data_IF_402735799032
#
_entry.id   IF_402735799032
#
_cell.length_a   1.000
_cell.length_b   1.000
_cell.length_c   1.000
_cell.angle_alpha   90.00
_cell.angle_beta   90.00
_cell.angle_gamma   90.00
#
_symmetry.space_group_name_H-M   'P 1'
#
loop_
_entity.id
_entity.type
_entity.pdbx_description
1 polymer ?
#
# COMPACT_ATOMS: atom_id res chain seq x y z
N UNK A 1 -32.26 -13.44 -14.08
CA UNK A 1 -32.21 -11.41 -14.67
C UNK A 1 -32.40 -11.05 -13.01
N UNK A 2 -32.49 -11.31 -11.43
CA UNK A 2 -32.19 -10.47 -10.76
C UNK A 2 -30.99 -10.33 -10.03
N UNK A 3 -30.12 -11.27 -10.11
CA UNK A 3 -28.42 -11.38 -9.04
C UNK A 3 -27.58 -10.14 -10.15
N UNK A 4 -27.66 -9.64 -11.21
CA UNK A 4 -27.12 -8.29 -11.18
C UNK A 4 -27.21 -6.97 -10.60
N UNK A 5 -28.12 -7.09 -10.31
CA UNK A 5 -28.55 -5.57 -9.26
C UNK A 5 -28.08 -5.02 -8.20
N UNK A 6 -27.79 -6.04 -7.75
CA UNK A 6 -27.10 -5.79 -6.34
C UNK A 6 -25.42 -5.97 -5.81
N UNK A 7 -24.94 -6.64 -7.04
CA UNK A 7 -23.54 -6.31 -6.98
C UNK A 7 -23.48 -4.69 -6.97
N UNK A 8 -24.26 -3.81 -8.16
CA UNK A 8 -23.72 -2.50 -8.17
C UNK A 8 -23.93 -1.33 -7.27
N UNK A 9 -25.08 -2.14 -6.01
CA UNK A 9 -25.41 -1.43 -5.11
C UNK A 9 -24.60 -1.35 -4.25
N UNK A 10 -23.77 -3.10 -3.94
CA UNK A 10 -22.97 -2.60 -3.28
C UNK A 10 -21.58 -1.78 -3.17
N UNK A 11 -21.35 -2.10 -4.64
CA UNK A 11 -20.07 -1.08 -5.07
C UNK A 11 -19.90 0.32 -4.51
N UNK A 12 -20.98 0.54 -5.24
CA UNK A 12 -21.55 2.10 -4.98
C UNK A 12 -21.42 2.72 -3.18
N UNK A 13 -22.47 1.55 -2.42
CA UNK A 13 -22.23 2.38 -0.89
C UNK A 13 -20.68 2.21 -0.75
N UNK A 14 -19.51 1.58 -0.77
CA UNK A 14 -18.20 1.41 -0.54
C UNK A 14 -17.76 2.73 -1.18
N UNK A 15 -17.85 3.02 -2.54
CA UNK A 15 -17.44 3.90 -2.69
C UNK A 15 -18.00 5.35 -2.34
N UNK A 16 -18.87 5.39 -2.02
CA UNK A 16 -20.18 6.44 -1.24
C UNK A 16 -18.89 6.73 0.04
N UNK A 17 -18.74 6.03 0.47
CA UNK A 17 -17.95 6.30 2.19
C UNK A 17 -16.29 6.37 1.88
N UNK A 18 -15.63 5.74 1.06
CA UNK A 18 -14.32 6.20 0.84
C UNK A 18 -14.60 7.65 0.05
N UNK A 19 -15.25 8.00 -0.70
CA UNK A 19 -15.18 9.66 -1.01
C UNK A 19 -15.43 10.28 0.14
N UNK A 20 -16.24 10.10 1.07
CA UNK A 20 -16.66 10.95 2.19
C UNK A 20 -15.58 11.15 3.81
N UNK A 21 -14.38 10.04 3.10
CA UNK A 21 -13.16 10.27 4.30
C UNK A 21 -12.17 11.26 3.70
N UNK A 22 -12.15 11.14 2.26
CA UNK A 22 -11.08 11.68 1.40
C UNK A 22 -11.70 13.24 1.39
N UNK A 23 -12.90 13.70 1.88
CA UNK A 23 -13.11 15.01 1.57
C UNK A 23 -12.93 16.07 3.31
N UNK A 24 -12.94 15.44 4.54
CA UNK A 24 -12.45 15.85 6.14
C UNK A 24 -10.81 16.32 5.77
N UNK A 25 -10.16 16.70 5.32
CA UNK A 25 -8.94 17.55 4.86
C UNK A 25 -9.15 19.15 4.35
N UNK A 26 -9.25 19.78 5.31
CA UNK A 26 -9.42 20.97 5.41
C UNK A 26 -8.72 21.60 4.25
N UNK A 27 -9.55 22.60 3.55
CA UNK A 27 -9.10 23.33 2.03
C UNK A 27 -8.64 24.71 2.99
N UNK A 28 -7.06 24.70 3.03
CA UNK A 28 -6.21 25.57 3.38
C UNK A 28 -5.98 26.43 1.78
N UNK A 29 -6.26 27.42 1.62
CA UNK A 29 -5.85 28.81 0.82
C UNK A 29 -5.16 28.36 -0.44
N UNK A 30 -5.49 28.36 -1.37
CA UNK A 30 -4.55 28.01 -2.70
C UNK A 30 -3.63 29.80 -2.98
N UNK A 31 -3.29 30.14 -2.68
CA UNK A 31 -2.26 31.31 -2.59
C UNK A 31 -0.85 30.94 -2.42
N UNK A 32 -0.34 30.53 -3.93
CA UNK A 32 1.12 30.58 -3.95
C UNK A 32 1.73 29.30 -4.79
N UNK A 33 1.29 28.54 -5.22
CA UNK A 33 1.46 27.48 -5.26
C UNK A 33 2.57 27.20 -7.12
N UNK A 34 2.42 28.16 -7.57
CA UNK A 34 2.63 28.07 -9.01
C UNK A 34 4.19 28.99 -9.10
N UNK A 35 4.27 29.67 -8.21
CA UNK A 35 6.34 29.41 -8.10
C UNK A 35 6.84 28.37 -7.48
N UNK A 36 6.49 27.23 -6.79
CA UNK A 36 6.94 26.54 -6.18
C UNK A 36 7.10 25.20 -6.93
N UNK A 37 6.35 24.97 -8.10
CA UNK A 37 6.82 23.81 -8.77
C UNK A 37 7.87 24.13 -10.04
N UNK A 38 8.38 25.37 -10.23
CA UNK A 38 8.70 25.77 -10.75
C UNK A 38 10.52 25.28 -10.89
N UNK A 39 10.73 25.48 -9.61
CA UNK A 39 12.10 25.23 -9.14
C UNK A 39 12.67 23.51 -9.11
N UNK A 40 11.23 22.89 -8.49
CA UNK A 40 11.42 21.67 -8.79
C UNK A 40 11.53 21.09 -9.89
N UNK A 41 10.92 21.63 -11.09
CA UNK A 41 10.99 20.80 -12.76
C UNK A 41 12.42 21.53 -13.27
N UNK A 42 12.66 22.83 -12.87
CA UNK A 42 13.90 22.65 -12.63
C UNK A 42 14.97 22.75 -12.61
N UNK A 43 15.13 21.63 -11.29
CA UNK A 43 16.13 20.92 -10.87
C UNK A 43 16.40 19.98 -11.30
N UNK A 44 14.93 18.99 -11.71
CA UNK A 44 15.05 17.86 -12.32
C UNK A 44 15.59 17.98 -13.81
N UNK A 45 15.24 19.45 -13.94
CA UNK A 45 15.60 19.44 -15.81
C UNK A 45 17.03 19.47 -15.99
N UNK A 46 17.80 20.98 -15.19
CA UNK A 46 19.16 20.34 -14.92
C UNK A 46 19.88 19.13 -14.83
N UNK A 47 19.51 18.40 -14.32
CA UNK A 47 19.91 16.89 -13.96
C UNK A 47 19.76 16.49 -15.14
N UNK A 48 18.67 16.71 -15.71
CA UNK A 48 19.09 15.71 -17.21
C UNK A 48 19.85 16.41 -18.27
N UNK A 49 20.44 17.81 -18.05
CA UNK A 49 21.24 18.38 -18.76
C UNK A 49 23.18 17.77 -18.46
N UNK A 50 23.10 16.79 -17.82
CA UNK A 50 24.50 16.04 -17.66
C UNK A 50 25.11 16.64 -16.70
N UNK A 51 24.56 18.37 -16.01
CA UNK A 51 25.44 18.88 -15.11
C UNK A 51 25.24 18.02 -13.79
N UNK A 52 26.85 17.94 -12.93
CA UNK A 52 27.18 17.35 -11.80
C UNK A 52 25.84 18.18 -10.69
N UNK A 53 25.18 18.71 -10.54
CA UNK A 53 23.95 19.39 -10.01
C UNK A 53 24.08 18.74 -8.26
N UNK A 54 24.72 19.39 -7.65
CA UNK A 54 24.34 18.91 -5.58
C UNK A 54 23.02 19.43 -5.81
N UNK A 55 22.45 18.15 -5.88
CA UNK A 55 21.24 18.41 -5.02
C UNK A 55 20.27 18.87 -3.98
N UNK A 56 20.12 20.26 -3.77
CA UNK A 56 19.80 20.68 -2.79
C UNK A 56 18.71 20.50 -3.12
N UNK A 57 18.02 19.15 -2.14
CA UNK A 57 16.48 18.48 -2.48
C UNK A 57 15.68 19.32 -2.04
N UNK A 58 14.88 20.05 -2.49
CA UNK A 58 13.60 20.68 -2.49
C UNK A 58 13.15 20.64 -0.75
N UNK A 59 12.36 21.72 0.05
CA UNK A 59 11.98 21.13 1.23
C UNK A 59 10.01 21.42 0.63
N UNK A 60 10.00 20.35 0.17
CA UNK A 60 8.74 19.64 -0.25
C UNK A 60 8.30 18.53 0.48
N UNK A 61 7.12 18.32 0.76
CA UNK A 61 6.14 16.87 0.78
C UNK A 61 5.80 16.44 -0.18
N UNK A 62 6.48 15.47 -0.86
CA UNK A 62 5.85 15.09 -1.49
C UNK A 62 4.49 13.86 -1.23
N UNK A 63 2.50 14.15 -1.42
CA UNK A 63 1.62 13.43 -1.07
C UNK A 63 1.17 12.84 -2.02
N UNK A 64 0.52 11.51 -1.98
CA UNK A 64 0.33 11.15 -3.57
C UNK A 64 -1.17 10.45 -2.91
N UNK A 65 -2.15 10.16 -3.66
CA UNK A 65 -3.42 9.48 -3.33
C UNK A 65 -3.19 8.68 -4.80
N UNK A 66 -3.89 7.44 -3.93
CA UNK A 66 -4.20 6.13 -5.20
C UNK A 66 -5.41 5.03 -4.58
N UNK A 67 -6.31 5.59 -6.06
CA UNK A 67 -7.26 4.26 -5.87
C UNK A 67 -7.04 3.30 -6.51
N UNK A 68 -7.46 1.99 -6.13
CA UNK A 68 -6.94 0.35 -6.69
C UNK A 68 -8.22 -0.14 -7.03
N UNK A 69 -8.19 -0.82 -7.74
CA UNK A 69 -9.03 -1.86 -8.18
C UNK A 69 -8.53 -3.23 -8.66
N UNK A 70 -8.90 -4.11 -8.44
CA UNK A 70 -8.01 -5.38 -9.26
C UNK A 70 -9.15 -7.04 -8.71
N UNK A 71 -7.62 -7.98 -8.88
CA UNK A 71 -8.22 -9.33 -8.39
C UNK A 71 -7.41 -9.39 -7.49
N UNK A 72 -8.16 -10.39 -6.31
CA UNK A 72 -7.60 -10.78 -5.60
C UNK A 72 -8.07 -12.55 -5.20
N UNK A 73 -6.69 -13.56 -4.82
CA UNK A 73 -6.81 -14.95 -4.62
C UNK A 73 -6.37 -15.22 -3.51
N UNK A 74 -7.68 -15.73 -2.41
CA UNK A 74 -7.80 -15.94 -0.97
C UNK A 74 -7.63 -17.34 -0.38
N UNK A 75 -6.53 -17.72 0.23
CA UNK A 75 -6.92 -18.79 0.59
C UNK A 75 -6.62 -18.71 2.29
N UNK A 76 -7.63 -18.87 3.36
CA UNK A 76 -7.63 -19.34 4.88
C UNK A 76 -8.04 -20.24 5.23
N UNK A 77 -7.12 -21.34 5.97
CA UNK A 77 -7.68 -22.79 6.18
C UNK A 77 -8.08 -22.48 7.71
N UNK A 78 -8.21 -21.66 8.25
CA UNK A 78 -9.25 -21.13 9.31
C UNK A 78 -10.35 -21.33 9.21
N UNK A 79 -10.96 -20.77 8.16
CA UNK A 79 -11.95 -20.21 7.29
C UNK A 79 -12.41 -21.47 6.56
N UNK A 80 -11.80 -22.16 5.94
CA UNK A 80 -12.03 -22.70 4.64
C UNK A 80 -11.00 -23.26 3.76
N UNK A 81 -10.99 -25.02 3.22
CA UNK A 81 -9.88 -25.57 2.84
C UNK A 81 -9.77 -24.77 1.34
N UNK A 82 -10.92 -24.00 0.98
CA UNK A 82 -11.02 -23.90 -0.82
C UNK A 82 -10.11 -22.45 -0.66
N UNK A 83 -9.46 -21.86 -2.19
CA UNK A 83 -9.41 -20.78 -2.06
C UNK A 83 -10.66 -20.40 -2.82
N UNK A 84 -10.63 -18.91 -2.47
CA UNK A 84 -11.77 -17.88 -2.65
C UNK A 84 -10.99 -17.26 -3.71
N UNK A 85 -11.43 -16.48 -5.02
CA UNK A 85 -11.14 -15.25 -5.66
C UNK A 85 -12.09 -14.04 -6.16
N UNK A 86 -12.10 -12.97 -6.18
CA UNK A 86 -13.00 -11.99 -6.76
C UNK A 86 -12.15 -10.98 -7.06
N UNK A 87 -13.06 -9.62 -6.74
CA UNK A 87 -12.46 -8.61 -6.99
C UNK A 87 -12.28 -7.49 -5.67
N UNK A 88 -11.18 -6.94 -5.85
CA UNK A 88 -10.40 -5.93 -4.13
C UNK A 88 -10.58 -4.63 -5.06
N UNK A 89 -10.66 -3.96 -4.02
CA UNK A 89 -10.91 -2.46 -4.08
C UNK A 89 -10.15 -1.42 -3.08
N UNK A 90 -9.51 -0.42 -3.31
CA UNK A 90 -9.11 0.56 -1.96
C UNK A 90 -8.50 1.65 -2.35
N UNK A 91 -7.57 2.01 -1.52
CA UNK A 91 -7.37 3.38 -1.81
C UNK A 91 -6.16 3.36 -0.80
N UNK A 92 -4.66 3.96 -1.28
CA UNK A 92 -3.33 4.33 -0.53
C UNK A 92 -3.18 5.65 -0.22
N UNK A 93 -2.54 6.26 0.60
CA UNK A 93 -1.87 7.23 0.76
C UNK A 93 -0.54 7.36 1.38
N UNK A 94 0.41 8.07 0.62
CA UNK A 94 1.86 8.11 0.15
C UNK A 94 2.34 9.47 0.91
N UNK A 95 3.23 9.94 2.06
CA UNK A 95 3.66 11.12 2.00
C UNK A 95 5.28 11.13 2.38
N UNK A 96 6.43 11.96 1.21
CA UNK A 96 7.69 11.22 1.37
C UNK A 96 7.99 12.60 1.33
N UNK A 97 9.19 12.60 2.37
CA UNK A 97 10.37 14.23 2.01
C UNK A 97 11.81 13.77 2.28
N UNK A 98 12.41 14.80 1.53
CA UNK A 98 13.90 14.39 2.30
C UNK A 98 14.32 14.82 3.60
N UNK A 99 14.86 14.02 4.15
CA UNK A 99 15.31 15.04 5.82
C UNK A 99 16.39 16.02 5.18
N UNK A 100 16.61 16.98 6.87
CA UNK A 100 17.91 17.69 6.69
C UNK A 100 19.13 17.08 7.20
N UNK A 101 19.02 15.96 7.61
CA UNK A 101 20.42 14.82 8.17
C UNK A 101 21.12 14.75 6.69
N UNK A 102 22.50 14.46 7.20
CA UNK A 102 23.34 13.96 5.93
C UNK A 102 23.37 13.86 4.55
N UNK A 103 23.51 15.04 4.20
CA UNK A 103 23.57 15.90 3.18
C UNK A 103 22.12 15.57 2.15
N UNK A 104 21.00 15.40 2.98
CA UNK A 104 19.86 15.20 2.50
C UNK A 104 19.83 14.02 1.44
N UNK A 105 20.55 13.36 1.93
CA UNK A 105 20.66 11.56 1.13
C UNK A 105 19.51 11.01 1.56
N UNK A 106 19.08 10.83 2.88
CA UNK A 106 18.06 10.42 3.75
C UNK A 106 16.26 11.03 3.44
N UNK A 107 15.60 9.65 3.28
CA UNK A 107 14.25 9.91 2.85
C UNK A 107 12.94 9.47 3.70
N UNK A 108 12.53 10.40 4.60
CA UNK A 108 11.17 9.82 5.37
C UNK A 108 10.16 9.25 4.32
N UNK A 109 9.64 8.54 4.19
CA UNK A 109 8.46 7.97 3.95
C UNK A 109 7.24 7.18 4.45
N UNK A 110 6.15 7.76 4.54
CA UNK A 110 4.86 6.65 5.35
C UNK A 110 4.12 6.42 4.07
N UNK A 111 3.55 5.43 4.49
CA UNK A 111 1.98 5.05 3.29
C UNK A 111 1.08 4.10 4.46
N UNK A 112 -0.31 4.80 3.91
CA UNK A 112 -1.58 3.95 4.73
C UNK A 112 -2.20 3.48 3.74
N UNK A 113 -3.14 2.29 3.68
CA UNK A 113 -3.69 1.68 2.59
C UNK A 113 -5.03 1.52 3.24
N UNK A 114 -5.67 1.13 2.93
CA UNK A 114 -6.98 0.17 3.16
C UNK A 114 -7.63 -0.27 1.76
N UNK A 115 -8.13 -1.99 1.78
CA UNK A 115 -8.54 -2.56 1.03
C UNK A 115 -9.35 -3.26 1.34
N UNK A 116 -10.51 -3.69 0.43
CA UNK A 116 -11.78 -4.36 0.72
C UNK A 116 -12.01 -5.26 -0.26
N UNK A 117 -12.08 -6.55 -0.20
CA UNK A 117 -12.34 -7.69 -1.06
C UNK A 117 -13.66 -8.37 -1.16
N UNK A 118 -14.10 -8.69 -2.34
CA UNK A 118 -15.27 -9.65 -2.37
C UNK A 118 -15.29 -10.72 -3.16
N UNK A 119 -14.74 -11.60 -2.49
CA UNK A 119 -14.60 -13.31 -3.22
C UNK A 119 -15.91 -14.18 -3.03
N UNK A 120 -15.80 -15.38 -4.04
CA UNK A 120 -16.18 -16.18 -4.47
C UNK A 120 -15.29 -17.46 -4.52
N UNK A 121 -16.28 -18.74 -3.74
CA UNK A 121 -15.40 -20.48 -3.66
C UNK A 121 -15.52 -20.50 -5.36
N UNK A 122 -14.80 -21.33 -5.66
CA UNK A 122 -14.48 -22.28 -6.95
C UNK A 122 -16.41 -23.04 -7.21
N UNK A 123 -17.04 -22.98 -6.60
CA UNK A 123 -18.36 -23.60 -7.05
C UNK A 123 -19.43 -22.09 -6.62
N UNK A 124 -19.16 -21.08 -6.53
CA UNK A 124 -20.26 -19.85 -6.31
C UNK A 124 -21.09 -19.92 -4.85
N UNK A 125 -20.86 -21.30 -4.48
CA UNK A 125 -22.19 -21.32 -3.22
C UNK A 125 -21.45 -20.92 -1.77
N UNK A 126 -20.36 -20.23 -1.62
CA UNK A 126 -19.93 -19.46 -0.72
C UNK A 126 -18.98 -17.81 -1.24
N UNK A 127 -19.24 -16.91 0.03
CA UNK A 127 -18.87 -15.73 -0.34
C UNK A 127 -17.70 -15.37 0.87
N UNK A 128 -16.60 -14.62 0.69
CA UNK A 128 -15.77 -14.30 1.69
C UNK A 128 -15.45 -12.47 1.37
N UNK A 129 -15.55 -12.10 1.91
CA UNK A 129 -15.33 -10.46 2.51
C UNK A 129 -13.83 -10.49 3.24
N UNK A 130 -12.99 -9.61 2.61
CA UNK A 130 -11.84 -9.55 3.11
C UNK A 130 -11.35 -7.90 3.32
N UNK A 131 -11.12 -7.97 4.28
CA UNK A 131 -10.66 -6.09 4.80
C UNK A 131 -9.52 -6.18 5.41
N UNK A 132 -8.59 -5.10 5.16
CA UNK A 132 -7.13 -4.85 5.40
C UNK A 132 -7.22 -3.49 5.37
N UNK A 133 -6.37 -2.64 6.28
CA UNK A 133 -5.93 -1.64 7.06
C UNK A 133 -4.35 -2.11 6.94
N UNK A 134 -3.59 -1.06 6.46
CA UNK A 134 -2.14 -1.22 7.15
C UNK A 134 -1.62 -0.02 7.34
N UNK A 135 -0.23 0.13 7.58
CA UNK A 135 0.74 1.57 8.03
C UNK A 135 1.62 1.15 7.86
N UNK A 136 2.93 1.53 7.12
CA UNK A 136 4.08 1.97 7.52
C UNK A 136 4.97 3.19 7.31
N UNK A 137 5.90 3.31 7.84
CA UNK A 137 7.21 4.18 8.09
C UNK A 137 8.46 3.99 7.53
N UNK A 138 9.16 4.44 6.88
CA UNK A 138 10.35 3.74 6.31
C UNK A 138 11.32 5.22 6.45
N UNK A 139 12.88 4.38 6.28
CA UNK A 139 13.84 5.50 6.36
C UNK A 139 14.77 4.95 4.86
N UNK A 140 14.90 5.62 4.26
CA UNK A 140 15.04 5.80 2.66
C UNK A 140 17.20 5.93 2.67
N UNK A 141 17.94 5.97 2.39
CA UNK A 141 19.61 6.29 2.07
C UNK A 141 19.12 6.29 0.05
N UNK A 142 19.33 7.29 -0.60
CA UNK A 142 19.13 7.67 -1.86
C UNK A 142 21.05 7.30 -2.36
N UNK A 143 20.94 6.38 -2.79
CA UNK A 143 22.26 6.17 -3.41
C UNK A 143 22.61 6.71 -4.53
N UNK A 144 22.23 7.42 -4.96
CA UNK A 144 22.89 7.79 -6.57
C UNK A 144 21.58 8.31 -6.63
N UNK A 145 21.89 9.65 -7.57
CA UNK A 145 21.23 10.80 -8.31
C UNK A 145 21.78 10.95 -9.60
N UNK A 146 21.99 9.64 -10.29
CA UNK A 146 22.55 9.98 -11.67
C UNK A 146 21.57 10.54 -12.62
N UNK A 147 21.91 11.59 -13.83
CA UNK A 147 21.02 11.81 -14.48
C UNK A 147 19.62 11.24 -14.96
N UNK A 148 18.68 11.93 -14.25
CA UNK A 148 17.03 11.20 -14.24
C UNK A 148 16.64 9.88 -13.51
N UNK A 149 18.06 9.22 -12.83
CA UNK A 149 17.62 8.22 -11.98
C UNK A 149 17.98 8.67 -10.47
N UNK A 150 17.19 8.02 -9.81
CA UNK A 150 16.95 8.19 -8.34
C UNK A 150 16.91 6.40 -8.07
N UNK A 151 18.10 6.02 -6.92
CA UNK A 151 17.95 4.99 -6.49
C UNK A 151 17.90 4.72 -5.01
N UNK A 152 17.19 4.19 -4.31
CA UNK A 152 17.54 4.25 -2.56
C UNK A 152 16.79 2.75 -2.01
N UNK A 153 17.58 2.75 -0.83
CA UNK A 153 17.21 1.37 -0.41
C UNK A 153 17.05 1.98 1.28
N UNK A 154 16.42 0.61 2.09
CA UNK A 154 16.19 0.86 3.73
C UNK A 154 15.49 0.66 4.55
N UNK A 155 15.21 0.75 5.42
CA UNK A 155 13.90 -0.05 6.77
C UNK A 155 12.74 0.30 6.69
N UNK A 156 11.80 -0.18 6.89
CA UNK A 156 10.38 0.33 7.45
C UNK A 156 9.77 -0.56 8.34
N UNK A 157 9.09 -0.07 9.10
CA UNK A 157 8.20 -0.63 10.24
C UNK A 157 6.74 -0.20 9.39
N UNK A 158 5.85 -1.82 9.50
CA UNK A 158 4.72 -1.71 9.13
C UNK A 158 4.04 -2.12 10.09
N UNK A 159 2.79 -2.02 10.04
CA UNK A 159 1.64 -2.88 10.92
C UNK A 159 0.62 -2.90 9.69
N UNK A 160 -0.01 -3.83 10.20
CA UNK A 160 -1.12 -4.21 9.59
C UNK A 160 -2.19 -5.08 10.17
N UNK A 161 -3.86 -4.74 10.36
CA UNK A 161 -4.66 -5.47 10.93
C UNK A 161 -6.17 -5.75 9.31
N UNK A 162 -6.85 -6.74 9.51
CA UNK A 162 -7.80 -6.94 8.85
C UNK A 162 -9.07 -8.22 9.17
N UNK A 163 -9.59 -8.77 8.77
CA UNK A 163 -11.01 -9.83 8.93
C UNK A 163 -10.80 -10.02 7.71
N UNK A 164 -11.37 -11.42 7.69
CA UNK A 164 -11.82 -12.05 6.48
C UNK A 164 -13.22 -13.19 7.41
N UNK A 165 -14.82 -12.28 6.51
CA UNK A 165 -15.49 -13.52 7.13
C UNK A 165 -16.03 -14.11 5.67
N UNK A 166 -16.59 -15.37 6.45
CA UNK A 166 -16.95 -16.45 5.57
C UNK A 166 -18.40 -16.76 5.67
N UNK A 167 -19.44 -16.71 4.48
CA UNK A 167 -20.74 -16.72 4.44
C UNK A 167 -20.78 -18.27 4.80
N UNK A 168 -20.20 -19.25 4.97
CA UNK A 168 -20.67 -20.54 4.89
C UNK A 168 -20.51 -21.31 6.46
N UNK A 169 -18.65 -20.60 6.47
CA UNK A 169 -18.76 -21.43 8.18
C UNK A 169 -19.57 -21.07 8.99
N UNK A 170 -20.30 -21.51 9.91
CA UNK A 170 -21.16 -21.46 10.41
C UNK A 170 -20.30 -21.65 12.14
N UNK A 171 -19.74 -21.85 12.69
CA UNK A 171 -18.92 -22.07 13.91
C UNK A 171 -17.77 -20.97 13.96
N UNK A 172 -17.07 -20.62 13.50
CA UNK A 172 -16.51 -19.73 13.29
C UNK A 172 -15.92 -19.13 11.83
N UNK A 173 -17.13 -18.03 11.69
CA UNK A 173 -16.92 -17.36 10.32
C UNK A 173 -16.05 -15.78 9.92
N UNK A 174 -15.33 -15.45 11.18
CA UNK A 174 -14.70 -14.58 10.78
C UNK A 174 -12.96 -14.92 11.28
N UNK A 175 -12.08 -14.47 10.56
CA UNK A 175 -10.71 -14.47 11.42
C UNK A 175 -10.07 -12.83 11.19
N UNK A 176 -10.08 -12.75 12.36
CA UNK A 176 -8.99 -11.50 12.61
C UNK A 176 -7.48 -11.55 12.23
N UNK A 177 -6.82 -10.61 11.76
CA UNK A 177 -5.58 -10.69 11.51
C UNK A 177 -4.81 -9.68 11.80
N UNK A 178 -3.16 -9.38 12.88
CA UNK A 178 -2.70 -8.71 13.15
C UNK A 178 -1.20 -8.69 13.04
N UNK A 179 -0.97 -7.47 12.59
CA UNK A 179 1.29 -7.99 12.16
C UNK A 179 1.33 -6.31 12.66
N UNK A 180 2.87 -6.71 13.03
CA UNK A 180 3.61 -5.73 12.72
C UNK A 180 5.34 -6.59 12.32
N UNK A 181 5.79 -5.81 11.26
CA UNK A 181 7.07 -6.15 10.97
C UNK A 181 8.53 -5.07 10.62
N UNK A 182 9.62 -5.88 10.73
CA UNK A 182 10.29 -4.97 10.12
C UNK A 182 10.67 -5.05 8.62
N UNK A 183 10.58 -4.32 7.37
CA UNK A 183 10.73 -4.52 6.17
C UNK A 183 11.92 -3.75 5.65
N UNK A 184 12.51 -5.07 4.59
CA UNK A 184 13.72 -4.05 3.62
C UNK A 184 12.60 -3.34 2.75
N UNK A 185 13.33 -1.89 2.37
CA UNK A 185 12.22 -1.47 1.37
C UNK A 185 13.83 -0.71 0.28
N UNK A 186 13.48 -1.05 -1.29
CA UNK A 186 13.74 -0.62 -2.36
C UNK A 186 12.92 0.04 -3.12
N UNK A 187 13.42 1.51 -3.82
CA UNK A 187 13.17 2.21 -4.94
C UNK A 187 13.93 2.28 -5.91
N UNK A 188 13.54 2.69 -7.20
CA UNK A 188 14.01 3.35 -8.31
C UNK A 188 13.37 3.82 -9.12
N UNK A 189 13.33 5.13 -9.56
CA UNK A 189 12.78 6.34 -9.99
C UNK A 189 13.32 6.82 -11.42
N UNK A 190 12.66 6.83 -12.30
CA UNK A 190 13.36 7.27 -13.59
C UNK A 190 12.64 8.99 -13.89
N UNK A 191 13.02 9.74 -14.26
CA UNK A 191 12.50 10.91 -14.59
C UNK A 191 12.96 10.98 -16.44
N UNK A 192 11.85 11.32 -17.24
CA UNK A 192 12.22 11.17 -18.80
C UNK A 192 11.51 12.65 -19.32
N UNK A 193 12.01 13.33 -19.70
CA UNK A 193 11.56 14.53 -20.41
C UNK A 193 11.07 13.92 -21.95
N UNK A 194 9.37 14.42 -22.42
CA UNK A 194 8.75 14.53 -23.36
C UNK A 194 8.74 15.93 -23.87
N UNK A 195 9.28 16.12 -24.65
CA UNK A 195 9.22 17.95 -24.90
C UNK A 195 9.43 18.48 -24.03
N UNK A 196 8.44 19.50 -23.21
CA UNK A 196 8.79 20.31 -21.74
C UNK A 196 8.00 19.57 -20.27
N UNK A 197 7.75 18.44 -20.63
CA UNK A 197 7.09 17.38 -19.55
C UNK A 197 7.51 17.04 -19.14
N UNK A 198 8.14 16.75 -17.33
CA UNK A 198 8.76 15.58 -16.77
C UNK A 198 7.87 14.55 -16.58
N UNK A 199 8.07 12.88 -17.36
CA UNK A 199 7.18 11.91 -16.93
C UNK A 199 8.38 11.17 -15.74
N UNK A 200 7.37 11.05 -14.86
CA UNK A 200 7.72 9.90 -13.16
C UNK A 200 7.80 8.47 -13.82
N UNK A 201 8.76 7.91 -13.72
CA UNK A 201 8.23 6.24 -13.41
C UNK A 201 8.84 5.94 -12.25
N UNK A 202 8.51 5.19 -11.68
CA UNK A 202 8.77 5.14 -10.03
C UNK A 202 8.18 3.71 -10.20
N UNK A 203 9.15 2.69 -9.23
CA UNK A 203 8.92 1.73 -8.86
C UNK A 203 9.45 1.04 -7.14
N UNK A 204 8.75 0.58 -6.62
CA UNK A 204 9.16 0.47 -5.05
C UNK A 204 8.67 -1.30 -4.92
N UNK A 205 9.52 -1.62 -3.80
CA UNK A 205 9.54 -2.90 -3.18
C UNK A 205 9.97 -3.03 -2.12
N UNK A 206 8.30 -3.24 -1.26
CA UNK A 206 9.02 -3.48 0.33
C UNK A 206 8.61 -5.09 0.96
N UNK A 207 9.70 -5.61 1.52
CA UNK A 207 10.12 -7.33 2.31
C UNK A 207 9.82 -6.92 3.35
N UNK A 208 8.78 -7.37 4.08
CA UNK A 208 9.41 -7.82 5.74
C UNK A 208 10.35 -9.02 5.73
N UNK A 209 11.23 -8.67 6.79
CA UNK A 209 12.21 -9.91 7.37
C UNK A 209 12.20 -9.79 8.35
N UNK A 210 11.15 -9.72 8.95
CA UNK A 210 10.97 -9.83 10.41
C UNK A 210 9.60 -9.40 11.46
N UNK A 211 9.19 -9.93 11.79
CA UNK A 211 8.27 -9.42 12.97
C UNK A 211 7.51 -10.21 13.43
N UNK A 212 6.38 -9.83 14.31
CA UNK A 212 5.02 -10.42 14.72
C UNK A 212 3.65 -10.39 14.19
N UNK A 213 3.10 -12.09 14.21
CA UNK A 213 1.62 -11.38 14.01
C UNK A 213 0.74 -12.61 15.29
N UNK A 214 -0.24 -12.09 15.04
CA UNK A 214 -1.31 -12.98 15.83
C UNK A 214 -2.11 -13.69 14.66
N UNK A 215 -1.66 -15.06 15.27
CA UNK A 215 -2.66 -16.20 14.28
C UNK A 215 -3.37 -16.71 15.61
N UNK A 216 -4.68 -17.56 15.40
CA UNK A 216 -5.34 -18.74 15.85
C UNK A 216 -4.66 -19.80 16.41
N UNK A 217 -4.60 -21.02 17.00
CA UNK A 217 -3.91 -21.81 16.63
C UNK A 217 -5.26 -22.50 15.76
N UNK A 218 -4.63 -24.23 15.19
CA UNK A 218 -5.92 -24.88 14.82
C UNK A 218 -6.99 -25.27 15.30
N UNK A 219 -8.24 -24.95 14.33
CA UNK A 219 -9.33 -25.75 15.23
C UNK A 219 -9.65 -24.69 16.67
N UNK A 220 -8.73 -23.33 17.34
CA UNK A 220 -8.91 -22.92 18.33
C UNK A 220 -9.88 -22.09 18.14
N UNK A 221 -11.09 -21.59 18.73
CA UNK A 221 -12.36 -20.20 18.44
C UNK A 221 -11.63 -19.30 19.48
N UNK A 222 -12.19 -17.96 18.58
CA UNK A 222 -11.75 -16.62 19.18
C UNK A 222 -12.58 -16.36 20.63
N UNK A 223 -13.88 -17.22 20.74
CA UNK A 223 -14.28 -17.76 22.64
C UNK A 223 -13.20 -18.04 23.26
N UNK A 224 -12.31 -18.78 22.91
CA UNK A 224 -11.33 -19.96 23.80
C UNK A 224 -10.20 -18.58 24.13
N UNK A 225 -9.69 -17.89 23.05
CA UNK A 225 -9.03 -16.96 23.19
C UNK A 225 -9.35 -16.23 23.93
N UNK A 226 -10.54 -15.29 23.90
CA UNK A 226 -10.92 -13.94 24.67
C UNK A 226 -11.85 -13.94 25.31
N UNK A 227 -12.36 -15.56 25.63
CA UNK A 227 -13.42 -15.45 26.98
C UNK A 227 -12.70 -16.56 27.71
N UNK A 228 -11.93 -17.65 27.31
CA UNK A 228 -11.76 -18.51 28.36
C UNK A 228 -10.15 -18.01 28.86
N UNK A 229 -9.18 -17.19 27.64
CA UNK A 229 -7.75 -16.50 28.29
C UNK A 229 -6.99 -17.60 27.82
N UNK A 230 -7.71 -18.64 26.49
CA UNK A 230 -6.53 -19.31 26.12
C UNK A 230 -5.51 -18.89 25.27
N UNK A 231 -4.20 -17.71 25.15
CA UNK A 231 -3.16 -16.93 24.69
C UNK A 231 -2.25 -18.03 24.10
N UNK A 232 -1.89 -19.22 24.27
CA UNK A 232 -1.14 -19.97 23.75
C UNK A 232 -0.82 -19.87 22.64
N UNK A 233 0.89 -19.22 22.28
CA UNK A 233 1.31 -19.22 21.02
C UNK A 233 0.40 -18.66 20.14
N UNK A 234 -0.64 -17.59 20.34
CA UNK A 234 -1.63 -16.78 19.29
C UNK A 234 -0.32 -15.49 18.59
N UNK A 235 0.85 -15.30 19.47
CA UNK A 235 1.02 -14.72 18.80
C UNK A 235 2.95 -15.43 18.39
N UNK A 236 3.29 -15.02 17.43
CA UNK A 236 4.55 -15.59 16.46
C UNK A 236 5.04 -15.07 15.87
N UNK A 237 6.58 -15.06 15.80
CA UNK A 237 7.28 -14.52 15.36
C UNK A 237 7.13 -14.88 13.88
N UNK A 238 7.25 -13.88 12.99
CA UNK A 238 7.65 -14.18 11.25
C UNK A 238 8.54 -13.83 10.65
N UNK A 239 8.89 -15.16 9.91
CA UNK A 239 10.11 -14.18 8.74
C UNK A 239 9.85 -14.96 7.22
N UNK A 240 10.77 -14.46 5.95
CA UNK A 240 10.61 -15.05 5.01
C UNK A 240 10.59 -16.74 5.08
N UNK A 241 10.87 -17.24 6.20
CA UNK A 241 10.50 -18.93 6.18
C UNK A 241 9.62 -19.45 6.43
N UNK A 242 8.94 -18.71 7.19
CA UNK A 242 7.33 -19.37 7.42
C UNK A 242 6.10 -17.72 6.96
N UNK A 243 6.59 -16.81 6.64
CA UNK A 243 5.78 -15.71 6.51
C UNK A 243 6.11 -14.67 5.18
N UNK A 244 6.71 -15.49 3.80
CA UNK A 244 7.30 -15.00 2.90
C UNK A 244 5.89 -13.91 2.51
N UNK A 245 6.48 -12.37 2.16
CA UNK A 245 5.59 -11.66 1.82
C UNK A 245 6.42 -10.82 0.86
N UNK A 246 5.48 -10.10 -0.05
CA UNK A 246 6.22 -8.82 -0.76
C UNK A 246 4.85 -7.96 -1.68
N UNK A 247 5.10 -6.83 -1.15
CA UNK A 247 4.51 -5.59 -2.00
C UNK A 247 6.08 -4.93 -3.33
N UNK A 248 5.02 -5.01 -4.23
CA UNK A 248 5.75 -4.59 -5.41
C UNK A 248 4.50 -3.49 -6.06
N UNK A 249 5.43 -2.32 -5.97
CA UNK A 249 3.91 -1.06 -6.76
C UNK A 249 5.08 -0.15 -8.20
N UNK A 250 4.25 -0.17 -8.99
CA UNK A 250 4.96 0.48 -10.19
C UNK A 250 4.47 1.85 -10.16
N UNK A 251 4.47 2.57 -10.67
CA UNK A 251 3.66 3.47 -11.10
C UNK A 251 4.49 5.09 -12.44
N UNK A 252 3.53 5.25 -13.03
CA UNK A 252 3.73 6.32 -13.92
C UNK A 252 3.36 7.42 -13.90
N UNK A 253 3.53 8.48 -13.75
CA UNK A 253 2.98 9.71 -13.25
C UNK A 253 3.56 10.75 -14.13
N UNK A 254 2.32 11.91 -14.28
CA UNK A 254 2.77 12.84 -16.06
C UNK A 254 2.17 13.96 -15.28
N UNK A 255 2.27 15.01 -15.82
CA UNK A 255 2.31 16.13 -15.11
C UNK A 255 0.89 16.72 -16.05
N UNK A 256 0.22 17.39 -14.90
CA UNK A 256 -1.41 17.56 -14.96
C UNK A 256 -1.63 19.12 -14.21
N UNK A 257 -1.74 20.17 -14.83
CA UNK A 257 -1.74 21.23 -14.26
C UNK A 257 -0.96 21.63 -12.15
N UNK A 258 -2.07 21.78 -11.29
CA UNK A 258 -0.76 21.80 -10.37
C UNK A 258 -0.67 20.54 -9.66
N UNK A 259 -0.89 19.24 -10.25
CA UNK A 259 -0.67 18.78 -9.84
C UNK A 259 0.59 17.48 -10.73
N UNK A 260 0.00 16.06 -10.35
CA UNK A 260 0.96 14.97 -11.41
C UNK A 260 -0.25 13.35 -11.16
N UNK A 261 -1.20 13.21 -12.67
CA UNK A 261 -2.01 12.10 -12.63
C UNK A 261 -1.11 11.06 -12.70
N UNK A 262 -0.94 9.90 -11.60
CA UNK A 262 -0.31 8.40 -11.46
C UNK A 262 -1.36 7.85 -12.12
N UNK A 263 -0.91 6.45 -12.48
CA UNK A 263 -1.38 5.05 -13.15
C UNK A 263 -0.26 4.47 -12.77
N UNK A 264 -1.02 2.97 -12.41
CA UNK A 264 0.08 1.64 -11.98
C UNK A 264 -0.42 0.42 -11.75
N UNK A 265 0.30 -0.13 -11.15
CA UNK A 265 0.11 -1.56 -11.13
C UNK A 265 1.20 -1.62 -9.68
N UNK A 266 0.13 -2.29 -8.50
CA UNK A 266 0.65 -3.01 -7.68
C UNK A 266 0.47 -4.51 -7.72
N UNK A 267 1.47 -5.42 -6.97
CA UNK A 267 1.22 -6.64 -6.61
C UNK A 267 1.81 -6.93 -5.04
N UNK A 268 0.78 -7.73 -4.67
CA UNK A 268 0.75 -7.91 -3.17
C UNK A 268 0.75 -9.32 -3.34
N UNK A 269 1.93 -10.03 -2.80
CA UNK A 269 1.96 -11.47 -2.27
C UNK A 269 1.82 -11.57 -1.07
N UNK A 270 1.34 -12.47 -0.33
CA UNK A 270 1.24 -12.66 1.34
C UNK A 270 0.97 -14.44 1.24
N UNK A 271 1.99 -15.16 2.00
CA UNK A 271 2.12 -16.07 2.51
C UNK A 271 2.26 -16.54 3.74
N UNK A 272 1.54 -17.45 4.35
CA UNK A 272 2.09 -17.91 5.75
C UNK A 272 1.69 -19.25 6.14
N UNK A 273 2.47 -19.35 6.59
CA UNK A 273 2.16 -21.69 7.70
C UNK A 273 2.44 -21.15 9.02
N UNK A 274 1.43 -20.79 10.00
CA UNK A 274 1.39 -20.42 11.18
C UNK A 274 0.86 -21.60 11.97
N UNK A 275 1.09 -21.93 13.23
CA UNK A 275 0.17 -22.67 13.97
C UNK A 275 -0.86 -23.59 13.03
N UNK A 276 -0.27 -24.17 12.20
CA UNK A 276 -0.95 -25.09 11.40
C UNK A 276 -1.92 -24.54 10.64
N UNK A 277 -1.48 -23.71 10.28
CA UNK A 277 -3.05 -22.50 9.36
C UNK A 277 -2.12 -22.82 8.41
N UNK A 278 -2.72 -22.47 6.90
CA UNK A 278 -2.23 -21.97 6.02
C UNK A 278 -2.90 -20.51 5.30
N UNK A 279 -2.46 -19.86 4.73
CA UNK A 279 -2.61 -18.33 4.41
C UNK A 279 -1.99 -17.98 3.12
N UNK A 280 -2.59 -17.58 2.01
CA UNK A 280 -2.15 -16.76 0.97
C UNK A 280 -3.04 -15.69 0.71
N UNK A 281 -2.73 -14.76 0.31
CA UNK A 281 -3.49 -13.58 -0.57
C UNK A 281 -2.52 -13.10 -1.75
N UNK A 282 -3.07 -12.78 -2.62
CA UNK A 282 -2.29 -12.58 -4.08
C UNK A 282 -3.13 -11.95 -4.47
N UNK A 283 -2.73 -10.38 -4.71
CA UNK A 283 -3.69 -9.05 -4.96
C UNK A 283 -2.84 -8.56 -6.32
N UNK A 284 -3.59 -8.28 -6.99
CA UNK A 284 -3.24 -7.50 -8.43
C UNK A 284 -3.84 -6.48 -8.55
N UNK A 285 -3.40 -5.21 -8.43
CA UNK A 285 -4.26 -4.10 -8.55
C UNK A 285 -3.81 -2.90 -9.23
N UNK A 286 -4.87 -2.67 -10.47
CA UNK A 286 -4.35 -1.22 -11.03
C UNK A 286 -4.94 0.20 -10.36
N UNK A 287 -4.06 1.13 -10.52
CA UNK A 287 -3.84 2.14 -9.61
C UNK A 287 -4.25 3.24 -10.27
N UNK A 288 -4.86 4.24 -10.06
CA UNK A 288 -5.08 5.63 -10.83
C UNK A 288 -4.54 6.79 -9.13
N UNK A 289 -4.33 7.65 -9.60
CA UNK A 289 -4.92 8.79 -8.59
C UNK A 289 -4.10 10.53 -8.77
N UNK A 290 -3.23 10.90 -8.29
CA UNK A 290 -2.59 12.05 -7.88
C UNK A 290 -1.42 12.47 -7.18
N UNK A 291 -0.51 12.96 -7.30
CA UNK A 291 0.89 13.52 -6.32
C UNK A 291 0.62 14.81 -6.37
N UNK A 292 1.00 15.41 -5.59
CA UNK A 292 1.08 16.88 -5.03
C UNK A 292 2.22 17.38 -4.53
N UNK A 293 2.76 18.34 -4.57
CA UNK A 293 4.10 18.58 -3.77
C UNK A 293 3.37 19.63 -2.71
N UNK A 294 3.92 19.92 -1.09
CA UNK A 294 3.31 20.65 -0.43
C UNK A 294 4.70 21.50 0.09
N UNK A 295 4.46 22.60 0.26
CA UNK A 295 6.51 23.67 0.52
C UNK A 295 5.29 24.01 1.85
N UNK A 296 6.57 23.31 3.00
CA UNK A 296 6.32 23.60 4.19
C UNK A 296 6.87 25.26 4.63
N UNK A 297 6.02 26.36 4.14
CA UNK A 297 6.75 27.36 4.74
C UNK A 297 6.86 27.31 6.23
N UNK A 298 8.09 27.72 7.04
CA UNK A 298 8.41 27.99 8.29
C UNK A 298 8.55 29.77 8.71
#
# INVERSE_FOLDING_TARGET
MWIKSQHIKAASIIIGWLSSLAFGASAQNPVQADSAQAPYDSAIAEALSGTLVCYSAPRTTEHQWLFSIGGENLLDTYLSPLAYKGTTMGTSFRTERFTHFGAQRWTVRARYSLHAAYLASPTDNGKEWDMQLSGSGALLYNFSLYTGWRFAAGGALEGRTGFTYNTRNGNNPAQGRAAVAFAATGLAEYTLRVGNKPIRIRTEADFPLVGLMFSPNYGQSYYEIFSLGHYDKNVRVTFPGNAPELRWTTTLSLPFRKARLSIGYEAEIRQHRINGLKYHAWNHRFLIGYTRHIYVVK
#
